data_IF_474063428005
#
_entry.id   IF_474063428005
#
_cell.length_a   1.000
_cell.length_b   1.000
_cell.length_c   1.000
_cell.angle_alpha   90.00
_cell.angle_beta   90.00
_cell.angle_gamma   90.00
#
_symmetry.space_group_name_H-M   'P 1'
#
loop_
_entity.id
_entity.type
_entity.pdbx_description
1 polymer ?
#
# COMPACT_ATOMS: atom_id res chain seq x y z
N UNK A 1 19.50 -14.06 9.42
CA UNK A 1 17.43 -14.55 9.46
C UNK A 1 17.56 -15.41 8.65
N UNK A 2 16.72 -16.99 8.97
CA UNK A 2 16.61 -18.09 9.06
C UNK A 2 15.86 -18.38 7.50
N UNK A 3 16.15 -19.40 6.81
CA UNK A 3 15.59 -19.73 5.08
C UNK A 3 14.13 -19.37 5.20
N UNK A 4 13.44 -19.14 4.50
CA UNK A 4 11.84 -18.88 4.33
C UNK A 4 11.19 -17.96 5.65
N UNK A 5 12.10 -16.85 6.01
CA UNK A 5 11.13 -15.97 7.11
C UNK A 5 10.69 -14.71 5.92
N UNK A 6 11.95 -14.03 5.44
CA UNK A 6 11.38 -13.38 4.65
C UNK A 6 12.06 -13.37 3.13
N UNK A 7 11.61 -13.40 1.55
CA UNK A 7 12.14 -13.19 0.50
C UNK A 7 11.20 -12.01 0.03
N UNK A 8 11.84 -12.17 -1.44
CA UNK A 8 10.85 -10.82 -2.46
C UNK A 8 11.14 -11.64 -3.59
N UNK A 9 10.16 -11.23 -4.64
CA UNK A 9 10.09 -11.89 -5.83
C UNK A 9 9.85 -10.28 -6.60
N UNK A 10 10.36 -10.33 -7.94
CA UNK A 10 9.64 -9.48 -8.78
C UNK A 10 8.19 -10.02 -9.70
N UNK A 11 7.12 -9.50 -9.32
CA UNK A 11 6.48 -9.78 -9.68
C UNK A 11 5.19 -9.03 -10.79
N UNK A 12 4.73 -9.84 -11.60
CA UNK A 12 3.78 -9.16 -12.77
C UNK A 12 2.44 -8.78 -11.60
N UNK A 13 1.53 -7.85 -12.31
CA UNK A 13 -0.01 -7.75 -11.98
C UNK A 13 -0.99 -9.21 -12.32
N UNK A 14 -0.63 -9.78 -12.93
CA UNK A 14 -1.26 -11.31 -12.58
C UNK A 14 -0.32 -12.35 -11.33
N UNK A 15 0.92 -12.58 -11.42
CA UNK A 15 1.91 -12.82 -10.52
C UNK A 15 1.24 -12.32 -8.86
N UNK A 16 0.74 -11.34 -8.59
CA UNK A 16 0.11 -10.28 -7.36
C UNK A 16 -1.03 -11.25 -7.13
N UNK A 17 -1.80 -10.77 -8.49
CA UNK A 17 -3.19 -11.57 -8.25
C UNK A 17 -3.27 -13.03 -8.22
N UNK A 18 -2.40 -13.83 -8.63
CA UNK A 18 -2.29 -15.40 -7.86
C UNK A 18 -1.94 -15.12 -6.70
N UNK A 19 -0.80 -14.77 -5.92
CA UNK A 19 -0.29 -14.65 -4.53
C UNK A 19 -1.67 -14.13 -3.64
N UNK A 20 -2.45 -13.09 -4.27
CA UNK A 20 -3.32 -12.91 -3.13
C UNK A 20 -4.92 -13.72 -3.01
N UNK A 21 -4.19 -14.73 -4.28
CA UNK A 21 -5.67 -15.73 -4.23
C UNK A 21 -4.84 -16.80 -3.26
N UNK A 22 -3.54 -17.30 -2.95
CA UNK A 22 -2.82 -18.24 -2.53
C UNK A 22 -3.26 -18.59 -1.14
N UNK A 23 -3.72 -19.69 -0.72
CA UNK A 23 -4.17 -19.37 0.95
C UNK A 23 -3.53 -19.56 2.01
N UNK A 24 -2.14 -19.72 1.75
CA UNK A 24 -0.46 -19.50 2.67
C UNK A 24 -0.64 -17.48 3.23
N UNK A 25 -1.27 -17.00 1.96
CA UNK A 25 -0.95 -16.16 2.44
C UNK A 25 -2.49 -14.92 3.27
N UNK A 26 -2.08 -15.03 4.52
CA UNK A 26 -2.57 -14.27 5.37
C UNK A 26 -3.18 -12.92 5.49
N UNK A 27 -2.60 -12.40 4.92
CA UNK A 27 -2.52 -10.14 4.65
C UNK A 27 -2.38 -9.67 3.47
N UNK A 28 -2.23 -8.51 3.12
CA UNK A 28 -1.89 -7.81 1.85
C UNK A 28 -1.54 -6.52 2.47
N UNK A 29 0.10 -5.72 2.15
CA UNK A 29 -0.13 -4.65 2.92
C UNK A 29 0.39 -3.31 1.21
N UNK A 30 -0.23 -2.78 0.90
CA UNK A 30 0.24 -1.72 -0.03
C UNK A 30 0.47 -0.60 0.03
N UNK A 31 2.05 -0.02 -0.34
CA UNK A 31 1.91 1.71 -0.40
C UNK A 31 1.96 1.79 -1.79
N UNK A 32 1.26 2.58 -2.48
CA UNK A 32 1.15 2.95 -4.11
C UNK A 32 -0.06 3.64 -4.05
N UNK A 33 -0.45 4.05 -5.79
CA UNK A 33 -1.13 4.95 -5.93
C UNK A 33 -2.88 4.05 -5.25
N UNK A 34 -3.57 5.22 -5.26
CA UNK A 34 -4.88 4.80 -5.18
C UNK A 34 -5.53 4.13 -6.31
N UNK A 35 -5.32 3.91 -7.58
CA UNK A 35 -5.69 2.93 -8.90
C UNK A 35 -4.95 1.61 -8.15
N UNK A 36 -4.01 1.44 -8.37
CA UNK A 36 -3.26 0.05 -7.86
C UNK A 36 -3.84 -0.04 -6.26
N UNK A 37 -3.99 0.55 -5.78
CA UNK A 37 -4.92 0.28 -4.15
C UNK A 37 -5.92 -0.29 -4.17
N UNK A 38 -7.17 0.37 -5.40
CA UNK A 38 -8.16 -0.22 -5.23
C UNK A 38 -8.49 -1.24 -5.99
N UNK A 39 -7.54 -1.39 -6.87
CA UNK A 39 -7.22 -2.78 -7.43
C UNK A 39 -6.84 -4.11 -6.33
N UNK A 40 -5.89 -3.88 -6.17
CA UNK A 40 -5.34 -4.87 -4.59
C UNK A 40 -6.50 -4.99 -3.63
N UNK A 41 -7.12 -4.25 -2.89
CA UNK A 41 -8.46 -4.15 -1.63
C UNK A 41 -9.31 -4.91 -2.76
N UNK A 42 -9.90 -4.86 -3.86
CA UNK A 42 -11.10 -5.60 -4.25
C UNK A 42 -10.71 -7.09 -4.51
N UNK A 43 -9.61 -7.46 -5.04
CA UNK A 43 -9.00 -8.61 -4.62
C UNK A 43 -8.81 -9.25 -3.31
N UNK A 44 -8.62 -8.83 -2.45
CA UNK A 44 -8.28 -8.68 -1.21
C UNK A 44 -9.18 -9.38 -0.23
N UNK A 45 -10.31 -8.31 -0.28
CA UNK A 45 -11.50 -8.17 0.11
C UNK A 45 -11.98 -9.54 -0.10
N UNK A 46 -12.13 -9.85 -2.16
CA UNK A 46 -12.73 -11.10 -2.41
C UNK A 46 -11.99 -12.60 -2.12
N UNK A 47 -11.10 -12.53 -1.50
CA UNK A 47 -10.09 -13.89 -0.98
C UNK A 47 -10.08 -13.64 0.57
N UNK A 48 -11.28 -12.70 1.38
CA UNK A 48 -11.15 -12.68 3.03
C UNK A 48 -10.04 -12.52 3.38
N UNK A 49 -9.08 -11.63 2.96
CA UNK A 49 -7.65 -11.47 3.81
C UNK A 49 -7.68 -9.96 4.24
N UNK A 50 -6.89 -10.03 5.54
CA UNK A 50 -6.39 -9.04 6.08
C UNK A 50 -6.14 -7.45 4.64
N UNK A 51 -6.30 -6.69 4.98
CA UNK A 51 -5.77 -5.74 4.34
C UNK A 51 -5.36 -4.40 4.69
N UNK A 52 -4.09 -3.72 4.67
CA UNK A 52 -3.74 -2.13 4.64
C UNK A 52 -3.28 -1.61 3.43
N UNK A 53 -3.88 -0.60 3.38
CA UNK A 53 -3.68 0.20 1.98
C UNK A 53 -3.48 1.96 2.23
N UNK A 54 -2.16 1.91 2.14
CA UNK A 54 -1.06 3.11 2.24
C UNK A 54 -1.27 3.68 0.80
N UNK A 55 -2.23 4.36 0.51
CA UNK A 55 -2.78 5.11 -0.61
C UNK A 55 -2.40 6.77 -0.61
N UNK A 56 -2.28 7.27 -2.06
CA UNK A 56 -1.87 8.49 -2.47
C UNK A 56 -2.39 9.31 -1.84
N UNK A 57 -2.11 10.45 -0.98
CA UNK A 57 -2.61 11.62 -0.03
C UNK A 57 -2.15 12.96 -1.11
N UNK A 58 -3.09 13.54 -0.40
CA UNK A 58 -2.74 15.07 -0.94
C UNK A 58 -2.62 15.55 0.06
N UNK A 59 -0.89 16.19 0.36
CA UNK A 59 -0.60 17.22 1.64
C UNK A 59 -0.43 18.68 1.20
N UNK A 60 -1.84 19.33 1.39
CA UNK A 60 -1.89 20.59 0.68
C UNK A 60 -1.10 21.60 2.30
N UNK A 61 -0.09 22.02 1.47
CA UNK A 61 0.42 23.38 2.73
C UNK A 61 -0.70 24.70 2.43
N UNK A 62 -0.81 25.42 3.11
CA UNK A 62 -1.68 26.59 3.08
C UNK A 62 -0.84 27.45 4.19
N UNK A 63 -1.22 28.73 3.38
CA UNK A 63 0.00 29.71 3.92
C UNK A 63 -1.22 30.96 3.71
N UNK A 64 -1.31 31.43 5.12
CA UNK A 64 -2.44 32.31 5.50
C UNK A 64 -1.77 33.99 5.72
N UNK A 65 -2.24 34.97 5.85
CA UNK A 65 -1.55 36.00 5.23
C UNK A 65 -1.02 36.78 6.59
N UNK A 66 -1.14 36.34 7.80
CA UNK A 66 -0.35 36.64 9.28
C UNK A 66 0.49 34.94 9.36
N UNK A 67 0.69 34.10 8.54
CA UNK A 67 1.21 33.11 8.47
C UNK A 67 3.55 33.65 8.63
N UNK A 68 3.71 32.97 10.01
CA UNK A 68 4.86 33.16 10.57
C UNK A 68 6.10 32.71 9.17
N UNK A 69 6.97 33.23 8.38
CA UNK A 69 7.53 32.50 7.49
C UNK A 69 8.80 32.83 8.00
N UNK A 70 9.36 33.30 9.47
CA UNK A 70 10.69 33.59 9.29
C UNK A 70 11.13 32.41 10.19
N UNK A 71 10.15 30.64 10.87
CA UNK A 71 10.64 29.88 11.17
C UNK A 71 11.25 29.00 10.39
N UNK A 72 12.31 29.03 10.34
CA UNK A 72 13.03 27.51 9.04
C UNK A 72 12.99 26.52 9.91
N UNK A 73 12.18 25.21 9.55
CA UNK A 73 12.26 23.96 10.38
C UNK A 73 13.75 23.31 9.90
#
# INVERSE_FOLDING_TARGET
>A
MPDGIFGWVNATNDGVSQMINDPRIAAVTVTGSVRAGKAIGAQAGAALKKCVLELGGSDPFIVLNDADLGRRR
#
